data_IF_761993553354
#
_entry.id   IF_761993553354
#
_cell.length_a   1.000
_cell.length_b   1.000
_cell.length_c   1.000
_cell.angle_alpha   90.00
_cell.angle_beta   90.00
_cell.angle_gamma   90.00
#
_symmetry.space_group_name_H-M   'P 1'
#
loop_
_entity.id
_entity.type
_entity.pdbx_description
1 polymer ?
#
# COMPACT_ATOMS: atom_id res chain seq x y z
N UNK A 1 30.84 54.86 0.49
CA UNK A 1 31.01 53.71 -0.70
C UNK A 1 31.05 52.48 -0.19
N UNK A 2 30.23 51.63 -0.70
CA UNK A 2 29.83 50.48 -0.36
C UNK A 2 30.24 49.46 -1.15
N UNK A 3 31.20 48.43 -0.73
CA UNK A 3 31.88 47.19 -0.95
C UNK A 3 31.06 46.23 -1.81
N UNK A 4 30.89 46.15 -3.24
CA UNK A 4 30.07 45.31 -4.10
C UNK A 4 30.38 43.64 -3.77
N UNK A 5 29.28 42.92 -3.34
CA UNK A 5 29.47 41.39 -2.71
C UNK A 5 29.98 40.55 -4.00
N UNK A 6 30.60 39.99 -4.63
CA UNK A 6 31.00 39.17 -5.35
C UNK A 6 29.52 37.74 -5.89
N UNK A 7 28.81 37.83 -6.46
CA UNK A 7 28.25 36.85 -7.09
C UNK A 7 28.76 35.93 -7.00
N UNK A 8 29.07 34.91 -6.36
CA UNK A 8 29.33 32.96 -6.58
C UNK A 8 28.70 32.94 -7.67
N UNK A 9 29.83 32.14 -8.47
CA UNK A 9 29.24 31.38 -9.59
C UNK A 9 28.68 30.03 -9.09
N UNK A 10 27.12 29.54 -9.26
CA UNK A 10 26.70 28.45 -8.74
C UNK A 10 27.13 27.34 -10.07
N UNK A 11 28.09 26.70 -9.79
CA UNK A 11 28.61 25.61 -10.29
C UNK A 11 27.56 24.73 -11.01
N UNK A 12 27.44 23.91 -11.54
CA UNK A 12 26.03 23.67 -12.66
C UNK A 12 25.88 22.68 -12.12
N UNK A 13 25.14 22.23 -11.13
CA UNK A 13 24.55 21.05 -10.74
C UNK A 13 24.38 20.01 -12.39
N UNK A 14 24.73 19.02 -12.95
CA UNK A 14 24.82 17.98 -13.76
C UNK A 14 22.97 17.17 -13.19
N UNK A 15 21.64 17.38 -13.65
CA UNK A 15 20.66 16.96 -13.15
C UNK A 15 20.94 15.32 -13.20
N UNK A 16 20.65 15.29 -11.76
CA UNK A 16 20.54 13.79 -11.82
C UNK A 16 19.84 13.07 -12.55
N UNK A 17 19.88 12.04 -12.98
CA UNK A 17 18.85 11.10 -13.99
C UNK A 17 18.18 10.74 -12.62
N UNK A 18 17.33 10.86 -12.51
CA UNK A 18 16.34 9.47 -11.76
C UNK A 18 16.79 7.89 -12.38
N UNK A 19 16.64 7.20 -11.46
CA UNK A 19 16.48 5.75 -11.86
C UNK A 19 15.53 5.72 -12.76
N UNK A 20 14.51 6.21 -12.74
CA UNK A 20 13.29 6.07 -13.98
C UNK A 20 13.36 6.93 -15.44
N UNK A 21 14.49 7.40 -15.16
CA UNK A 21 14.71 8.33 -16.33
C UNK A 21 15.47 7.71 -17.40
N UNK A 22 15.27 6.96 -18.26
CA UNK A 22 15.66 6.06 -19.15
C UNK A 22 14.97 6.32 -20.44
N UNK A 23 16.00 7.11 -21.24
CA UNK A 23 15.05 7.15 -22.98
C UNK A 23 14.44 6.27 -23.49
N UNK A 24 13.51 5.95 -24.27
CA UNK A 24 13.11 4.77 -25.01
C UNK A 24 13.62 3.60 -25.02
N UNK A 25 13.59 2.51 -24.66
CA UNK A 25 14.61 1.62 -24.88
C UNK A 25 13.99 0.60 -25.01
N UNK A 26 13.71 0.77 -26.30
CA UNK A 26 14.01 -0.22 -27.37
C UNK A 26 15.13 -0.97 -27.83
N UNK A 27 16.13 -0.72 -27.13
CA UNK A 27 17.68 -1.06 -27.31
C UNK A 27 17.63 -2.41 -27.47
N UNK A 28 17.62 -3.16 -28.50
CA UNK A 28 17.84 -4.51 -29.07
C UNK A 28 16.30 -5.03 -29.21
N UNK A 29 15.31 -4.43 -29.66
CA UNK A 29 14.05 -4.70 -30.04
C UNK A 29 14.02 -5.81 -31.08
N UNK A 30 15.23 -5.56 -32.18
CA UNK A 30 15.07 -6.29 -33.25
C UNK A 30 15.53 -7.52 -33.29
N UNK A 31 16.91 -7.68 -31.98
CA UNK A 31 17.61 -9.11 -31.53
C UNK A 31 15.99 -9.78 -30.42
N UNK A 32 15.74 -10.99 -31.01
CA UNK A 32 14.67 -11.64 -30.78
C UNK A 32 14.94 -11.99 -29.01
N UNK A 33 16.23 -12.54 -29.06
CA UNK A 33 16.85 -12.67 -27.68
C UNK A 33 17.09 -11.63 -26.68
N UNK A 34 17.06 -10.35 -27.02
CA UNK A 34 17.13 -9.15 -25.85
C UNK A 34 16.29 -9.28 -25.12
N UNK A 35 16.65 -8.36 -23.89
CA UNK A 35 16.31 -8.48 -22.36
C UNK A 35 14.72 -7.60 -22.89
N UNK A 36 14.47 -6.84 -23.85
CA UNK A 36 13.80 -6.01 -24.41
C UNK A 36 12.50 -7.16 -24.72
N UNK A 37 12.71 -7.87 -25.74
CA UNK A 37 11.87 -8.79 -26.10
C UNK A 37 11.09 -9.71 -25.03
N UNK A 38 12.31 -10.44 -24.22
CA UNK A 38 12.16 -11.78 -23.58
C UNK A 38 11.19 -10.78 -21.90
N UNK A 39 11.18 -9.35 -21.83
CA UNK A 39 10.58 -8.72 -20.92
C UNK A 39 9.04 -8.53 -21.65
N UNK A 40 8.66 -8.58 -22.68
CA UNK A 40 7.09 -8.51 -23.34
C UNK A 40 6.60 -9.78 -23.09
N UNK A 41 7.52 -10.98 -23.76
CA UNK A 41 7.09 -11.94 -23.07
C UNK A 41 6.73 -12.70 -22.23
N UNK A 42 7.40 -11.99 -20.95
CA UNK A 42 7.50 -12.29 -19.54
C UNK A 42 5.81 -11.57 -19.06
N UNK A 43 5.60 -10.12 -19.52
CA UNK A 43 4.58 -9.51 -19.32
C UNK A 43 3.16 -10.27 -20.12
N UNK A 44 3.44 -10.68 -20.95
CA UNK A 44 1.90 -11.53 -21.60
C UNK A 44 2.03 -13.07 -21.00
N UNK A 45 2.92 -13.60 -20.22
CA UNK A 45 2.65 -14.66 -19.58
C UNK A 45 2.61 -14.85 -18.46
N UNK A 46 2.60 -13.41 -17.63
CA UNK A 46 1.96 -13.01 -16.52
C UNK A 46 0.67 -12.80 -16.50
N UNK A 47 0.18 -12.07 -17.74
CA UNK A 47 -1.19 -11.76 -17.71
C UNK A 47 -2.49 -13.30 -18.03
N UNK A 48 -1.37 -14.14 -18.71
CA UNK A 48 -1.96 -15.79 -18.93
C UNK A 48 -2.45 -16.26 -17.62
N UNK A 49 -1.25 -16.26 -16.59
CA UNK A 49 -1.66 -16.46 -15.29
C UNK A 49 -2.43 -15.53 -14.43
N UNK A 50 -2.77 -14.49 -14.24
CA UNK A 50 -4.15 -13.96 -13.79
C UNK A 50 -3.18 -13.01 -12.62
N UNK A 51 -2.22 -12.76 -12.73
CA UNK A 51 -1.30 -12.12 -12.31
C UNK A 51 -1.49 -10.59 -11.98
N UNK A 52 -2.48 -9.98 -11.18
CA UNK A 52 -2.89 -8.27 -11.42
C UNK A 52 -1.91 -7.82 -12.25
N UNK A 53 -3.06 -6.59 -12.95
CA UNK A 53 -1.69 -5.27 -13.81
C UNK A 53 -1.08 -4.72 -13.29
N UNK A 54 -1.03 -4.42 -11.53
CA UNK A 54 -0.45 -3.57 -11.21
C UNK A 54 0.55 -4.51 -10.75
N UNK A 55 0.42 -5.87 -10.40
CA UNK A 55 1.79 -6.52 -10.21
C UNK A 55 2.62 -6.37 -11.68
N UNK A 56 2.06 -6.66 -12.90
CA UNK A 56 3.01 -6.56 -13.95
C UNK A 56 3.88 -5.21 -14.26
N UNK A 57 2.55 -4.55 -14.09
CA UNK A 57 2.89 -2.22 -14.33
C UNK A 57 4.32 -2.35 -13.30
N UNK A 58 3.99 -2.60 -11.99
CA UNK A 58 5.55 -2.63 -10.51
C UNK A 58 6.61 -3.54 -11.23
N UNK A 59 6.36 -4.49 -11.75
CA UNK A 59 7.82 -5.47 -12.17
C UNK A 59 8.51 -4.98 -13.57
N UNK A 60 7.32 -4.56 -14.49
CA UNK A 60 8.11 -4.01 -15.66
C UNK A 60 8.59 -3.08 -15.63
N UNK A 61 8.22 -1.81 -14.60
CA UNK A 61 8.94 -0.81 -14.18
C UNK A 61 10.48 -0.99 -13.62
N UNK A 62 10.26 -2.23 -12.89
CA UNK A 62 11.75 -2.30 -12.46
C UNK A 62 12.59 -2.93 -13.73
N UNK A 63 12.21 -3.86 -14.09
CA UNK A 63 12.70 -5.01 -15.36
C UNK A 63 13.07 -3.26 -16.24
N UNK A 64 12.41 -2.48 -16.50
CA UNK A 64 13.05 -1.30 -17.70
C UNK A 64 14.44 -1.02 -16.81
N UNK A 65 14.35 -0.25 -16.00
CA UNK A 65 15.53 -0.21 -15.22
C UNK A 65 16.29 -0.53 -15.00
N UNK A 66 16.52 -2.23 -15.24
CA UNK A 66 17.99 -2.20 -15.07
C UNK A 66 18.17 -3.02 -16.49
N UNK A 67 17.23 -3.45 -17.34
CA UNK A 67 17.65 -3.05 -19.03
C UNK A 67 18.12 -1.92 -19.33
N UNK A 68 17.90 -0.59 -19.26
CA UNK A 68 18.47 0.45 -19.21
C UNK A 68 19.82 0.50 -18.99
N UNK A 69 20.02 -0.28 -17.47
CA UNK A 69 21.85 0.45 -16.94
C UNK A 69 22.28 -1.18 -17.57
N UNK A 70 21.65 -2.17 -17.81
CA UNK A 70 22.43 -3.38 -18.92
C UNK A 70 23.07 -2.53 -20.24
N UNK A 71 21.66 -2.45 -20.80
CA UNK A 71 22.09 -1.24 -22.15
C UNK A 71 23.60 -0.77 -22.21
N UNK A 72 22.97 0.47 -21.20
CA UNK A 72 24.49 1.52 -21.09
C UNK A 72 25.55 0.35 -20.92
N UNK A 73 26.03 -0.75 -20.78
CA UNK A 73 27.11 -1.63 -20.94
C UNK A 73 26.87 -2.78 -21.79
N UNK A 74 26.72 -2.40 -22.82
CA UNK A 74 26.55 -3.08 -24.02
C UNK A 74 26.13 -4.68 -23.95
N UNK A 75 25.33 -4.73 -22.73
CA UNK A 75 24.94 -6.17 -22.57
C UNK A 75 23.08 -6.06 -22.99
N UNK A 76 22.88 -6.55 -23.77
CA UNK A 76 21.37 -6.61 -24.78
C UNK A 76 20.54 -7.75 -24.41
N UNK A 77 21.10 -8.97 -24.77
CA UNK A 77 21.12 -10.25 -24.42
C UNK A 77 20.35 -10.97 -23.12
N UNK A 78 19.95 -11.59 -22.69
CA UNK A 78 19.39 -12.60 -21.62
C UNK A 78 20.30 -13.30 -21.55
N UNK A 79 21.21 -13.96 -22.21
CA UNK A 79 21.98 -15.24 -22.16
C UNK A 79 23.33 -14.01 -21.72
N UNK A 80 23.80 -12.83 -22.03
CA UNK A 80 25.38 -12.26 -21.58
C UNK A 80 24.71 -11.93 -20.03
N UNK A 81 23.36 -11.78 -19.12
CA UNK A 81 23.00 -11.82 -17.84
C UNK A 81 24.07 -13.12 -16.96
N UNK A 82 24.61 -13.16 -16.73
CA UNK A 82 25.57 -13.64 -15.39
C UNK A 82 25.20 -13.52 -13.92
N UNK A 83 25.05 -13.98 -12.82
CA UNK A 83 25.46 -13.55 -11.56
C UNK A 83 26.27 -12.86 -11.75
N UNK A 84 27.35 -12.56 -11.55
CA UNK A 84 28.41 -11.16 -11.25
C UNK A 84 28.15 -10.50 -12.15
N UNK A 85 26.67 -10.13 -13.16
CA UNK A 85 26.20 -9.13 -13.63
C UNK A 85 24.89 -8.47 -12.50
N UNK A 86 24.14 -9.72 -11.96
CA UNK A 86 23.48 -9.21 -11.33
C UNK A 86 23.86 -8.53 -9.79
N UNK A 87 24.82 -9.03 -9.20
CA UNK A 87 25.81 -8.77 -8.06
C UNK A 87 26.07 -6.96 -8.47
N UNK A 88 26.86 -6.86 -9.47
CA UNK A 88 26.89 -5.43 -9.91
C UNK A 88 25.98 -4.63 -10.12
N UNK A 89 24.67 -4.94 -10.26
CA UNK A 89 23.14 -4.50 -10.51
C UNK A 89 22.79 -4.03 -8.69
N UNK A 90 23.02 -5.28 -7.81
CA UNK A 90 22.91 -4.93 -6.17
C UNK A 90 23.40 -3.67 -6.02
N UNK A 91 25.03 -4.08 -6.30
CA UNK A 91 26.22 -3.04 -5.79
C UNK A 91 25.48 -1.50 -6.30
N UNK A 92 24.86 -1.19 -7.72
CA UNK A 92 24.75 -0.05 -8.22
C UNK A 92 23.45 0.71 -7.65
N UNK A 93 22.57 -0.61 -7.11
CA UNK A 93 21.17 0.05 -6.13
C UNK A 93 21.48 0.63 -5.08
N UNK A 94 22.84 -0.11 -4.58
CA UNK A 94 22.99 0.02 -2.89
C UNK A 94 23.90 1.80 -3.05
N UNK A 95 24.66 1.93 -4.21
CA UNK A 95 25.43 2.98 -4.12
C UNK A 95 24.75 3.97 -5.23
N UNK A 96 23.58 3.80 -5.72
CA UNK A 96 22.27 5.16 -5.76
C UNK A 96 22.06 5.91 -5.03
N UNK A 97 22.18 7.43 -5.44
CA UNK A 97 21.50 7.91 -4.18
C UNK A 97 20.42 9.01 -5.13
N UNK A 98 19.43 8.82 -4.53
CA UNK A 98 18.06 9.96 -4.67
C UNK A 98 18.65 11.35 -5.60
N UNK A 99 17.23 11.93 -5.53
CA UNK A 99 17.45 13.66 -6.23
C UNK A 99 17.86 14.38 -4.71
N UNK A 100 17.05 13.95 -3.25
CA UNK A 100 17.71 14.42 -1.96
C UNK A 100 19.41 14.41 -1.82
N UNK A 101 19.69 13.36 -2.37
CA UNK A 101 21.02 13.02 -1.63
C UNK A 101 20.72 11.19 -0.64
N UNK A 102 19.43 11.04 -0.80
CA UNK A 102 19.46 9.70 0.17
C UNK A 102 19.97 8.52 -0.58
N UNK A 103 20.16 7.52 0.24
CA UNK A 103 20.59 5.86 -0.62
C UNK A 103 18.99 5.37 -1.01
N UNK A 104 18.72 4.52 -1.59
CA UNK A 104 17.96 3.63 -1.58
C UNK A 104 17.55 2.67 -0.34
N UNK A 105 16.21 2.51 0.34
CA UNK A 105 16.16 1.91 1.52
C UNK A 105 16.37 0.77 1.10
N UNK A 106 16.80 -0.27 1.83
CA UNK A 106 16.49 -2.12 1.94
C UNK A 106 15.46 -2.41 0.83
N UNK A 107 14.38 -2.06 1.17
CA UNK A 107 12.93 -2.46 0.69
C UNK A 107 13.29 -1.63 -0.52
N UNK A 108 13.07 -0.37 -0.98
CA UNK A 108 13.40 -0.12 -2.15
C UNK A 108 14.31 -0.73 -3.28
N UNK A 109 15.47 -1.49 -2.95
CA UNK A 109 16.56 -1.87 -3.57
C UNK A 109 15.67 -3.31 -3.94
N UNK A 110 15.14 -3.92 -2.83
CA UNK A 110 14.49 -5.38 -3.20
C UNK A 110 13.15 -5.02 -3.90
N UNK A 111 12.85 -4.18 -4.25
CA UNK A 111 11.51 -3.79 -5.18
C UNK A 111 12.02 -3.83 -6.98
N UNK A 112 13.65 -3.38 -6.94
CA UNK A 112 13.94 -3.53 -7.87
C UNK A 112 14.74 -4.85 -8.04
N UNK A 113 15.01 -5.71 -7.82
CA UNK A 113 15.95 -7.21 -7.34
C UNK A 113 14.87 -8.66 -7.29
N UNK A 114 13.59 -8.29 -6.97
CA UNK A 114 12.68 -9.51 -6.79
C UNK A 114 11.92 -9.50 -8.53
N UNK A 115 11.99 -8.84 -9.00
CA UNK A 115 11.52 -8.55 -10.47
C UNK A 115 11.99 -9.32 -11.28
N UNK A 116 13.70 -9.24 -10.99
CA UNK A 116 14.41 -10.21 -11.63
C UNK A 116 14.51 -11.43 -11.68
N UNK A 117 14.25 -11.48 -10.03
CA UNK A 117 14.64 -13.13 -10.12
C UNK A 117 13.70 -13.57 -10.29
N UNK A 118 11.87 -13.39 -10.68
CA UNK A 118 11.34 -13.61 -11.04
C UNK A 118 10.91 -13.91 -12.28
N UNK A 119 11.48 -12.83 -13.10
CA UNK A 119 12.35 -12.86 -14.47
C UNK A 119 13.01 -13.95 -15.13
N UNK A 120 14.18 -14.33 -14.43
CA UNK A 120 15.46 -15.18 -14.53
C UNK A 120 14.89 -16.61 -14.25
N UNK A 121 13.60 -16.92 -13.18
CA UNK A 121 13.68 -17.75 -13.25
C UNK A 121 12.23 -18.63 -14.10
N UNK A 122 11.67 -17.25 -15.08
CA UNK A 122 10.85 -17.56 -15.78
C UNK A 122 11.64 -17.81 -17.01
N UNK A 123 12.57 -17.50 -17.10
CA UNK A 123 13.27 -17.29 -18.53
C UNK A 123 14.15 -19.09 -18.87
N UNK A 124 14.65 -19.46 -17.56
CA UNK A 124 15.18 -20.52 -17.52
C UNK A 124 14.27 -21.87 -17.06
N UNK A 125 12.94 -21.32 -16.85
CA UNK A 125 11.83 -22.64 -17.19
C UNK A 125 11.26 -22.33 -18.63
N UNK A 126 11.24 -21.32 -19.18
CA UNK A 126 10.77 -21.72 -20.88
C UNK A 126 12.24 -21.67 -21.38
N UNK A 127 13.12 -22.62 -20.85
CA UNK A 127 14.10 -22.92 -21.67
C UNK A 127 14.81 -21.57 -22.82
N UNK A 128 14.59 -20.20 -22.32
CA UNK A 128 15.40 -19.56 -23.21
C UNK A 128 16.47 -18.84 -22.65
N UNK A 129 17.28 -19.60 -21.41
CA UNK A 129 18.59 -19.45 -20.88
C UNK A 129 18.84 -20.58 -20.18
N UNK A 130 20.48 -21.41 -20.20
CA UNK A 130 20.54 -22.66 -19.77
C UNK A 130 20.65 -22.85 -18.33
N UNK A 131 20.42 -22.17 -17.76
CA UNK A 131 20.79 -21.86 -15.95
C UNK A 131 20.04 -20.40 -15.32
N UNK A 132 19.50 -20.50 -14.53
CA UNK A 132 19.03 -19.24 -14.08
C UNK A 132 19.84 -18.18 -13.08
N UNK A 133 20.53 -17.36 -13.71
CA UNK A 133 21.84 -16.41 -12.64
C UNK A 133 21.23 -15.94 -11.37
N UNK A 134 20.06 -16.11 -11.57
CA UNK A 134 19.48 -15.42 -9.68
C UNK A 134 19.56 -16.55 -8.74
N UNK A 135 19.70 -17.57 -9.32
CA UNK A 135 19.17 -18.60 -8.19
C UNK A 135 19.90 -18.66 -6.52
N UNK A 136 21.15 -18.19 -6.91
CA UNK A 136 22.22 -18.17 -6.00
C UNK A 136 22.42 -16.82 -5.17
N UNK A 137 21.02 -15.59 -5.72
CA UNK A 137 21.65 -14.30 -5.55
C UNK A 137 21.44 -13.91 -3.98
N UNK A 138 22.39 -13.24 -3.31
CA UNK A 138 21.84 -12.96 -2.14
C UNK A 138 21.37 -11.59 -1.83
N UNK A 139 19.62 -11.62 -1.01
CA UNK A 139 19.48 -10.67 -0.75
C UNK A 139 19.86 -9.65 0.38
N UNK A 140 19.59 -8.37 -0.03
CA UNK A 140 20.10 -7.21 1.62
C UNK A 140 19.13 -7.47 2.33
N UNK A 141 19.37 -8.11 3.75
CA UNK A 141 18.80 -8.11 5.10
C UNK A 141 17.97 -6.99 5.03
N UNK A 142 16.45 -7.57 5.34
CA UNK A 142 15.58 -6.24 6.18
C UNK A 142 15.50 -6.18 7.37
N UNK A 143 16.70 -5.19 8.12
CA UNK A 143 16.42 -5.42 9.84
C UNK A 143 15.16 -5.32 9.75
N UNK A 144 14.61 -5.80 11.27
CA UNK A 144 13.22 -5.69 11.59
C UNK A 144 13.17 -3.88 12.48
N UNK A 145 12.45 -3.33 12.02
CA UNK A 145 12.03 -1.92 12.65
C UNK A 145 10.57 -1.80 12.65
N UNK A 146 10.70 -1.37 14.01
CA UNK A 146 8.95 -0.86 14.31
C UNK A 146 8.11 -0.35 14.04
N UNK A 147 6.83 -0.29 13.68
CA UNK A 147 6.44 0.56 12.84
C UNK A 147 6.48 2.12 14.00
N UNK A 148 6.69 2.82 12.69
CA UNK A 148 6.79 4.53 13.30
C UNK A 148 5.65 5.11 13.56
N UNK A 149 4.49 5.17 12.90
CA UNK A 149 3.75 6.09 12.52
C UNK A 149 2.08 5.29 12.80
N UNK A 150 2.15 5.09 13.83
CA UNK A 150 0.97 4.67 14.61
C UNK A 150 0.16 5.87 15.03
N UNK A 151 -0.73 6.24 15.22
CA UNK A 151 -1.38 6.71 16.50
C UNK A 151 -2.07 6.51 17.08
N UNK A 152 -1.47 7.39 18.22
CA UNK A 152 -2.70 7.29 19.84
C UNK A 152 -3.97 7.86 19.31
N UNK A 153 -5.37 7.43 20.07
CA UNK A 153 -6.90 7.77 20.14
C UNK A 153 -6.45 9.27 19.75
N UNK A 154 -5.72 10.07 20.72
CA UNK A 154 -6.17 12.05 20.54
C UNK A 154 -5.36 12.18 19.27
N UNK A 155 -4.59 11.73 19.02
CA UNK A 155 -4.17 12.61 17.18
C UNK A 155 -4.91 11.44 16.42
N UNK A 156 -5.45 10.24 16.33
CA UNK A 156 -6.33 9.83 15.42
C UNK A 156 -7.88 11.09 15.49
N UNK A 157 -8.68 10.93 16.81
CA UNK A 157 -9.32 12.20 16.84
C UNK A 157 -9.43 13.52 15.93
N UNK A 158 -7.91 14.03 15.96
CA UNK A 158 -7.60 14.88 15.72
C UNK A 158 -7.39 14.81 14.19
N UNK A 159 -7.08 13.85 13.53
CA UNK A 159 -7.20 13.75 12.27
C UNK A 159 -8.51 13.66 11.64
N UNK A 160 -9.34 12.91 12.44
CA UNK A 160 -10.62 12.90 12.14
C UNK A 160 -11.06 14.54 12.20
N UNK A 161 -11.09 15.28 12.98
CA UNK A 161 -11.92 16.38 12.93
C UNK A 161 -11.80 17.43 12.42
N UNK A 162 -10.01 17.22 11.02
CA UNK A 162 -9.78 18.19 10.21
C UNK A 162 -10.73 18.50 9.13
N UNK A 163 -11.80 18.00 8.40
CA UNK A 163 -12.21 18.52 7.60
C UNK A 163 -13.10 18.77 7.61
N UNK A 164 -13.55 19.82 6.81
CA UNK A 164 -14.58 21.66 7.17
C UNK A 164 -15.85 20.74 7.27
N UNK A 165 -16.72 20.69 8.05
CA UNK A 165 -18.34 20.39 8.07
C UNK A 165 -19.01 20.92 7.43
N UNK A 166 -18.74 22.37 7.13
CA UNK A 166 -19.36 23.38 6.65
C UNK A 166 -19.92 23.02 5.16
N UNK A 167 -18.36 22.31 4.82
CA UNK A 167 -18.48 21.96 3.10
C UNK A 167 -18.86 20.97 3.09
N UNK A 168 -19.70 20.90 1.27
CA UNK A 168 -20.07 19.12 0.92
C UNK A 168 -18.94 18.52 1.24
N UNK A 169 -18.00 18.32 0.47
CA UNK A 169 -16.73 17.48 0.21
C UNK A 169 -15.94 17.49 2.09
N UNK A 170 -16.21 18.09 3.08
CA UNK A 170 -15.73 17.94 4.09
C UNK A 170 -16.33 16.84 4.89
N UNK A 171 -18.17 16.72 4.52
CA UNK A 171 -18.78 15.68 5.03
C UNK A 171 -18.38 14.37 4.82
N UNK A 172 -18.23 14.49 3.24
CA UNK A 172 -17.03 13.41 2.40
C UNK A 172 -16.23 12.66 3.12
N UNK A 173 -15.44 13.46 3.42
CA UNK A 173 -13.80 13.61 3.77
C UNK A 173 -13.45 12.95 4.97
N UNK A 174 -14.68 13.21 6.03
CA UNK A 174 -14.93 12.40 7.37
C UNK A 174 -15.28 11.41 6.93
N UNK A 175 -16.24 11.19 6.62
CA UNK A 175 -16.98 9.60 6.43
C UNK A 175 -15.55 8.87 5.42
N UNK A 176 -14.97 9.24 4.77
CA UNK A 176 -14.11 7.93 4.49
C UNK A 176 -12.94 7.77 5.67
N UNK A 177 -12.50 9.23 5.77
CA UNK A 177 -11.53 8.57 7.61
C UNK A 177 -12.24 7.73 8.08
N UNK A 178 -13.79 7.71 9.16
CA UNK A 178 -14.24 7.35 9.59
C UNK A 178 -14.32 5.97 9.54
N UNK A 179 -14.35 5.13 8.00
CA UNK A 179 -14.46 4.26 7.28
C UNK A 179 -12.87 3.60 7.75
N UNK A 180 -11.42 4.31 7.11
CA UNK A 180 -10.96 3.97 7.64
C UNK A 180 -10.49 3.40 8.47
N UNK A 181 -10.22 4.33 9.69
CA UNK A 181 -10.45 4.35 11.08
C UNK A 181 -11.17 3.04 11.61
N UNK A 182 -12.24 2.83 11.35
CA UNK A 182 -13.39 1.98 11.96
C UNK A 182 -12.80 0.23 11.40
N UNK A 183 -11.92 0.48 10.27
CA UNK A 183 -12.32 -0.69 9.60
C UNK A 183 -10.74 -1.20 9.05
N UNK A 184 -10.02 -0.37 8.76
CA UNK A 184 -8.44 -0.76 8.60
C UNK A 184 -8.57 -1.00 6.98
N UNK A 185 -9.72 -1.13 6.14
CA UNK A 185 -9.27 -1.63 4.80
C UNK A 185 -8.60 -0.64 3.69
N UNK A 186 -8.08 -1.33 2.97
CA UNK A 186 -7.08 -0.75 2.09
C UNK A 186 -7.71 0.53 0.85
N UNK A 187 -6.63 1.55 0.55
CA UNK A 187 -7.11 2.60 -0.10
C UNK A 187 -8.07 2.42 -1.48
N UNK A 188 -7.46 0.89 -2.32
CA UNK A 188 -8.13 0.90 -2.89
C UNK A 188 -9.24 0.10 -2.72
N UNK A 189 -9.71 -0.92 -1.54
CA UNK A 189 -10.83 -1.20 -1.19
C UNK A 189 -11.97 -0.03 -0.87
N UNK A 190 -11.48 0.93 -0.21
CA UNK A 190 -12.65 2.20 0.22
C UNK A 190 -12.94 2.65 -1.57
N UNK A 191 -11.99 2.82 -2.30
CA UNK A 191 -12.52 3.93 -3.67
C UNK A 191 -13.45 2.86 -4.10
N UNK A 192 -13.01 1.24 -4.10
CA UNK A 192 -14.45 0.25 -5.02
C UNK A 192 -15.90 0.37 -4.30
N UNK A 193 -15.77 0.71 -3.39
CA UNK A 193 -17.28 0.26 -2.46
C UNK A 193 -18.06 0.88 -2.98
N UNK A 194 -19.32 0.16 -3.34
CA UNK A 194 -20.55 0.21 -3.97
C UNK A 194 -21.63 0.76 -2.46
N UNK A 195 -22.71 1.13 -3.05
CA UNK A 195 -23.71 1.25 -1.77
C UNK A 195 -24.46 -0.11 -1.25
N UNK A 196 -24.50 -0.80 -2.09
CA UNK A 196 -24.80 -1.97 -1.34
C UNK A 196 -24.01 -3.38 -0.75
N UNK A 197 -22.71 -2.84 -0.56
CA UNK A 197 -21.20 -3.48 0.31
C UNK A 197 -21.84 -3.07 1.72
N UNK A 198 -22.51 -2.04 2.24
CA UNK A 198 -22.89 -1.66 3.51
C UNK A 198 -24.26 -2.11 4.09
N UNK A 199 -24.03 -3.48 4.70
CA UNK A 199 -25.05 -3.91 5.91
C UNK A 199 -25.00 -3.03 7.06
N UNK A 200 -26.32 -1.70 7.36
CA UNK A 200 -26.18 -0.98 8.26
C UNK A 200 -26.86 -1.67 9.59
N UNK A 201 -27.83 -2.78 9.13
CA UNK A 201 -28.27 -3.47 10.14
C UNK A 201 -27.48 -4.83 10.55
N UNK A 202 -26.45 -5.13 10.36
CA UNK A 202 -25.55 -5.90 10.97
C UNK A 202 -24.40 -5.47 11.22
N UNK A 203 -24.15 -4.35 11.02
CA UNK A 203 -22.98 -2.98 10.92
C UNK A 203 -21.92 -4.11 10.46
N UNK A 204 -22.17 -4.17 9.35
CA UNK A 204 -20.90 -4.94 8.47
C UNK A 204 -20.86 -4.88 6.85
N UNK A 205 -19.31 -4.67 6.39
CA UNK A 205 -19.24 -4.23 5.36
C UNK A 205 -18.64 -5.33 4.50
N UNK A 206 -19.31 -5.49 3.16
CA UNK A 206 -18.78 -6.40 1.91
C UNK A 206 -17.04 -5.71 1.17
N UNK A 207 -16.15 -6.25 1.45
CA UNK A 207 -14.55 -5.90 0.72
C UNK A 207 -14.84 -6.91 -0.48
N UNK A 208 -15.08 -6.28 -1.93
CA UNK A 208 -14.73 -7.47 -2.67
C UNK A 208 -13.03 -7.47 -3.32
N UNK A 209 -13.04 -8.57 -3.92
CA UNK A 209 -11.87 -8.55 -4.95
C UNK A 209 -10.59 -8.23 -4.31
N UNK A 210 -10.51 -8.27 -2.62
CA UNK A 210 -9.71 -7.68 -1.88
C UNK A 210 -8.22 -8.63 -2.07
N UNK A 211 -7.11 -8.43 -1.71
CA UNK A 211 -5.84 -9.01 -2.28
C UNK A 211 -6.15 -10.42 -2.72
N UNK A 212 -5.62 -10.73 -3.54
CA UNK A 212 -5.65 -12.37 -4.19
C UNK A 212 -7.14 -12.46 -4.49
N UNK A 213 -7.81 -11.39 -5.07
CA UNK A 213 -9.26 -11.92 -5.62
C UNK A 213 -9.82 -12.65 -4.40
N UNK A 214 -10.04 -12.32 -3.07
CA UNK A 214 -10.87 -13.10 -2.20
C UNK A 214 -12.24 -11.77 -1.68
N UNK A 215 -13.14 -12.43 -1.41
CA UNK A 215 -13.89 -11.34 -0.74
C UNK A 215 -13.99 -11.74 0.63
N UNK A 216 -13.99 -10.31 1.50
CA UNK A 216 -14.30 -10.78 2.89
C UNK A 216 -15.50 -9.60 3.59
N UNK A 217 -16.18 -10.10 4.83
CA UNK A 217 -17.00 -9.58 5.53
C UNK A 217 -16.07 -8.81 6.86
N UNK A 218 -16.40 -7.50 6.67
CA UNK A 218 -15.71 -6.69 7.96
C UNK A 218 -16.57 -5.67 8.62
N UNK A 219 -16.48 -5.77 9.92
CA UNK A 219 -17.44 -5.24 10.70
C UNK A 219 -16.71 -3.53 10.71
N UNK A 220 -18.06 -3.19 10.73
CA UNK A 220 -17.79 -1.28 11.11
C UNK A 220 -18.47 -0.67 11.75
N UNK A 221 -17.96 -0.08 12.92
CA UNK A 221 -18.67 0.51 13.85
C UNK A 221 -19.85 1.88 13.83
N UNK A 222 -20.81 1.84 14.75
CA UNK A 222 -21.24 2.80 14.39
C UNK A 222 -21.34 3.77 14.51
N UNK A 223 -20.12 4.88 14.55
CA UNK A 223 -19.91 5.86 14.25
C UNK A 223 -19.68 6.22 12.81
N UNK A 224 -18.78 5.42 11.93
CA UNK A 224 -18.55 5.48 10.75
C UNK A 224 -19.64 5.27 9.86
N UNK A 225 -21.12 4.24 10.22
CA UNK A 225 -22.48 4.33 9.71
C UNK A 225 -22.47 5.59 9.52
N UNK A 226 -22.77 6.39 10.96
CA UNK A 226 -23.28 7.29 11.15
C UNK A 226 -23.14 8.75 9.89
N UNK A 227 -21.66 8.63 9.86
CA UNK A 227 -21.38 9.66 8.81
C UNK A 227 -20.61 8.70 7.47
N UNK A 228 -20.99 7.85 7.23
CA UNK A 228 -21.47 7.21 5.93
C UNK A 228 -23.36 7.82 5.21
N UNK A 229 -23.97 7.58 6.37
CA UNK A 229 -25.27 8.23 6.57
C UNK A 229 -25.90 9.42 6.16
N UNK A 230 -25.19 10.58 6.94
CA UNK A 230 -24.80 11.82 6.87
C UNK A 230 -24.18 11.99 5.22
N UNK A 231 -23.49 11.45 4.81
CA UNK A 231 -22.49 11.93 3.57
C UNK A 231 -24.02 11.57 2.29
N UNK A 232 -24.21 10.31 2.72
CA UNK A 232 -25.55 9.64 1.68
C UNK A 232 -26.67 10.61 1.62
N UNK A 233 -27.00 11.18 2.64
CA UNK A 233 -28.23 11.90 2.81
C UNK A 233 -27.92 13.67 2.32
N UNK A 234 -27.00 14.45 2.86
CA UNK A 234 -26.65 15.51 2.13
C UNK A 234 -25.82 15.75 1.56
N UNK A 235 -25.21 15.08 0.98
CA UNK A 235 -23.63 14.91 0.06
C UNK A 235 -24.19 14.46 -1.72
N UNK A 236 -24.06 13.16 -1.35
CA UNK A 236 -23.59 12.44 -2.04
C UNK A 236 -25.22 12.24 -3.26
N UNK A 237 -26.57 12.63 -2.86
CA UNK A 237 -27.09 13.20 -4.14
C UNK A 237 -27.21 14.45 -5.03
N UNK A 238 -26.39 15.62 -4.18
CA UNK A 238 -25.80 16.45 -5.10
C UNK A 238 -25.02 16.09 -5.95
N UNK A 239 -24.12 15.07 -5.78
CA UNK A 239 -22.96 14.61 -6.31
C UNK A 239 -23.13 14.09 -7.63
N UNK A 240 -24.41 13.02 -7.42
CA UNK A 240 -24.77 11.91 -7.98
C UNK A 240 -25.30 12.40 -9.09
N UNK A 241 -24.33 12.51 -10.48
CA UNK A 241 -25.00 13.15 -11.63
C UNK A 241 -25.58 12.54 -12.73
N UNK A 242 -26.22 11.94 -13.59
CA UNK A 242 -25.97 10.67 -14.33
C UNK A 242 -26.07 9.61 -14.50
N UNK A 243 -25.76 8.52 -14.94
CA UNK A 243 -25.77 7.04 -14.89
C UNK A 243 -24.56 7.07 -13.95
N UNK A 244 -25.71 6.89 -12.46
CA UNK A 244 -24.69 6.53 -11.11
C UNK A 244 -24.29 4.69 -11.15
N UNK A 245 -22.88 4.28 -10.97
CA UNK A 245 -22.88 3.41 -10.73
C UNK A 245 -22.86 2.28 -9.84
N UNK A 246 -23.24 3.11 -8.95
CA UNK A 246 -23.38 3.03 -7.05
C UNK A 246 -22.31 2.97 -6.52
N UNK A 247 -21.54 4.03 -7.23
CA UNK A 247 -19.84 3.96 -6.38
C UNK A 247 -20.17 4.86 -4.96
N UNK A 248 -19.78 4.12 -3.71
CA UNK A 248 -20.14 5.13 -2.54
C UNK A 248 -19.69 6.40 -2.48
N UNK A 249 -18.13 6.69 -2.79
CA UNK A 249 -17.75 7.40 -2.62
C UNK A 249 -17.35 8.26 -3.92
N UNK A 250 -17.96 9.36 -4.33
CA UNK A 250 -17.89 10.38 -5.54
C UNK A 250 -16.63 11.29 -4.81
N UNK A 251 -16.34 12.27 -6.01
CA UNK A 251 -15.30 12.96 -6.23
C UNK A 251 -16.02 14.44 -6.57
N UNK A 252 -15.90 15.67 -6.49
CA UNK A 252 -16.72 16.67 -6.71
C UNK A 252 -17.19 16.95 -8.22
N UNK A 253 -16.78 16.02 -8.63
CA UNK A 253 -17.52 15.69 -10.54
C UNK A 253 -18.51 14.83 -10.50
N UNK A 254 -18.45 13.93 -9.41
CA UNK A 254 -19.98 13.01 -9.63
C UNK A 254 -19.06 11.74 -9.96
N UNK A 255 -17.97 11.39 -10.12
CA UNK A 255 -17.12 10.49 -10.96
C UNK A 255 -16.44 9.80 -9.54
N UNK A 256 -16.60 8.24 -10.27
CA UNK A 256 -15.56 7.37 -8.76
C UNK A 256 -14.39 8.44 -8.27
N UNK A 257 -14.46 8.27 -6.77
CA UNK A 257 -13.14 8.64 -6.31
C UNK A 257 -11.91 7.82 -6.41
N UNK A 258 -10.80 8.85 -7.44
CA UNK A 258 -9.40 7.94 -7.51
C UNK A 258 -8.89 7.75 -6.71
N UNK A 259 -7.91 6.37 -6.52
CA UNK A 259 -7.22 6.38 -5.04
C UNK A 259 -6.08 7.51 -4.74
N UNK A 260 -5.51 7.57 -6.03
CA UNK A 260 -4.81 8.56 -5.93
C UNK A 260 -5.52 10.24 -4.86
N UNK A 261 -6.22 9.98 -5.42
CA UNK A 261 -6.98 11.52 -4.90
C UNK A 261 -7.54 11.14 -3.28
N UNK A 262 -7.76 9.86 -2.95
CA UNK A 262 -8.34 9.72 -1.18
C UNK A 262 -6.99 9.55 -0.66
N UNK A 263 -5.79 9.34 -1.28
CA UNK A 263 -4.48 9.43 -0.62
C UNK A 263 -3.86 10.42 -0.28
N UNK A 264 -4.43 11.31 -0.93
CA UNK A 264 -3.85 13.22 -1.01
C UNK A 264 -4.77 13.60 0.08
N UNK A 265 -6.38 13.35 -0.13
CA UNK A 265 -6.86 13.65 1.16
C UNK A 265 -6.60 13.58 2.64
N UNK A 266 -6.09 12.10 2.48
CA UNK A 266 -5.85 11.51 4.32
C UNK A 266 -4.33 11.86 4.35
N UNK A 267 -3.66 12.05 3.23
CA UNK A 267 -2.36 13.02 3.86
C UNK A 267 -2.07 14.39 4.17
N UNK A 268 -2.91 15.06 3.36
CA UNK A 268 -3.35 16.51 3.93
C UNK A 268 -4.02 16.83 5.12
N UNK A 269 -5.57 15.81 5.48
CA UNK A 269 -5.57 15.91 6.94
C UNK A 269 -4.57 15.59 8.16
N UNK A 270 -3.34 14.22 7.69
CA UNK A 270 -2.61 13.76 8.35
C UNK A 270 -1.55 15.44 8.99
N UNK A 271 -1.17 15.86 7.67
CA UNK A 271 -0.51 17.13 7.85
C UNK A 271 -1.25 18.24 8.29
N UNK A 272 -2.30 18.62 7.91
CA UNK A 272 -3.05 20.03 8.90
C UNK A 272 -3.27 19.61 10.36
N UNK A 273 -3.52 18.34 10.44
CA UNK A 273 -3.45 18.01 12.40
C UNK A 273 -2.39 18.38 12.78
N UNK A 274 -1.03 18.36 12.54
CA UNK A 274 0.43 18.95 13.00
C UNK A 274 0.58 18.09 14.56
N UNK A 275 0.55 16.56 14.02
CA UNK A 275 0.20 15.72 14.79
C UNK A 275 2.33 15.50 14.79
N UNK A 276 2.88 15.95 14.34
CA UNK A 276 4.41 15.31 13.82
C UNK A 276 5.02 14.18 13.31
N UNK A 277 3.45 13.48 12.80
CA UNK A 277 3.91 12.32 12.11
C UNK A 277 3.51 12.00 10.30
N UNK A 278 3.89 11.63 9.85
CA UNK A 278 4.07 11.53 8.04
C UNK A 278 3.22 10.47 7.86
N UNK A 279 2.00 10.72 7.16
CA UNK A 279 1.53 9.14 6.30
C UNK A 279 0.46 8.99 5.56
N UNK A 280 -0.71 8.27 5.06
CA UNK A 280 -1.49 8.14 4.49
C UNK A 280 -2.48 6.98 4.56
N UNK A 281 -3.28 6.35 4.14
CA UNK A 281 -4.71 5.90 4.33
C UNK A 281 -3.80 4.78 4.96
N UNK A 282 -2.46 3.79 5.18
CA UNK A 282 -2.10 2.89 6.08
C UNK A 282 -1.54 3.43 7.31
N UNK A 283 -1.62 4.53 7.43
CA UNK A 283 -1.66 4.82 8.93
C UNK A 283 -3.10 4.39 9.91
N UNK A 284 -3.83 4.64 9.02
CA UNK A 284 -5.05 4.26 9.70
C UNK A 284 -5.63 2.91 9.87
N UNK A 285 -5.01 1.67 8.81
CA UNK A 285 -4.91 0.99 9.07
C UNK A 285 -3.87 0.12 10.43
N UNK A 286 -2.53 0.40 10.29
CA UNK A 286 -1.56 0.48 11.82
C UNK A 286 -2.37 0.75 12.69
N UNK A 287 -3.06 2.21 12.60
CA UNK A 287 -3.80 2.01 13.74
C UNK A 287 -4.59 1.55 14.41
N UNK A 288 -5.56 1.27 13.99
CA UNK A 288 -6.64 0.51 14.10
C UNK A 288 -6.45 -0.88 14.91
N UNK A 289 -5.06 -1.65 13.75
CA UNK A 289 -4.62 -2.69 14.53
C UNK A 289 -3.89 -2.94 15.39
N UNK A 290 -2.82 -1.61 15.99
CA UNK A 290 -2.11 -1.50 16.93
C UNK A 290 -3.25 -1.18 18.51
N UNK A 291 -4.36 -0.38 17.66
CA UNK A 291 -4.70 0.09 19.11
C UNK A 291 -6.22 -1.35 19.61
N UNK A 292 -6.30 -2.08 18.30
CA UNK A 292 -7.42 -2.79 18.74
C UNK A 292 -6.19 -3.76 19.45
N UNK A 293 -5.29 -4.74 19.45
CA UNK A 293 -4.26 -5.33 19.87
C UNK A 293 -4.03 -4.60 21.62
N UNK A 294 -3.73 -3.70 21.60
CA UNK A 294 -3.37 -2.67 23.43
C UNK A 294 -4.66 -3.01 23.69
N UNK A 295 -6.20 -3.21 22.98
CA UNK A 295 -7.19 -3.21 23.74
C UNK A 295 -7.44 -4.62 24.03
N UNK A 296 -6.85 -5.57 23.52
CA UNK A 296 -6.79 -7.05 24.02
C UNK A 296 -7.22 -7.93 22.89
N UNK A 297 -7.71 -7.34 21.62
CA UNK A 297 -8.21 -8.43 20.51
C UNK A 297 -7.10 -8.94 19.99
N UNK A 298 -7.63 -10.29 20.24
CA UNK A 298 -6.90 -11.43 19.96
C UNK A 298 -6.67 -10.98 18.21
N UNK A 299 -5.05 -11.49 17.73
CA UNK A 299 -4.65 -10.96 16.21
C UNK A 299 -5.24 -11.84 15.47
N UNK A 300 -5.98 -13.06 15.27
CA UNK A 300 -6.26 -13.65 14.64
C UNK A 300 -7.85 -13.14 14.33
N UNK A 301 -8.67 -12.10 15.33
CA UNK A 301 -9.46 -11.22 14.51
C UNK A 301 -9.37 -10.10 13.84
N UNK A 302 -8.11 -9.57 14.07
CA UNK A 302 -7.36 -8.55 13.01
C UNK A 302 -7.06 -8.89 11.88
N UNK A 303 -6.49 -10.03 11.93
CA UNK A 303 -5.78 -10.88 10.63
C UNK A 303 -7.14 -10.58 9.54
N UNK A 304 -8.30 -11.81 10.12
CA UNK A 304 -9.15 -12.01 9.22
C UNK A 304 -9.90 -10.53 8.52
N UNK A 305 -10.09 -9.31 9.60
CA UNK A 305 -10.31 -8.10 9.29
C UNK A 305 -9.80 -7.55 8.11
N UNK A 306 -8.25 -7.76 8.30
CA UNK A 306 -7.28 -7.33 7.05
C UNK A 306 -7.21 -7.66 6.12
N UNK A 307 -7.52 -9.25 6.22
CA UNK A 307 -7.74 -10.32 4.65
C UNK A 307 -6.17 -10.46 4.61
N UNK A 308 -5.30 -10.64 5.73
CA UNK A 308 -3.63 -11.10 4.82
C UNK A 308 -4.14 -12.46 4.86
N UNK A 309 -3.27 -12.68 3.48
CA UNK A 309 -3.26 -14.14 3.24
C UNK A 309 -2.56 -15.07 3.65
N UNK A 310 -1.61 -14.82 4.46
CA UNK A 310 -0.04 -15.56 4.54
C UNK A 310 -0.19 -16.04 6.07
N UNK A 311 -1.55 -16.73 6.42
CA UNK A 311 -1.23 -17.92 6.88
C UNK A 311 -1.88 -19.21 6.51
N UNK A 312 -1.20 -20.17 7.02
CA UNK A 312 -1.13 -21.39 6.43
C UNK A 312 -2.52 -21.86 6.74
N UNK A 313 -3.67 -21.45 7.22
CA UNK A 313 -4.90 -22.09 7.64
C UNK A 313 -5.85 -21.65 7.26
N UNK A 314 -6.91 -21.65 6.16
CA UNK A 314 -7.58 -21.17 5.76
C UNK A 314 -8.99 -21.69 5.99
N UNK A 315 -8.63 -22.82 6.63
CA UNK A 315 -9.83 -23.57 7.31
C UNK A 315 -10.02 -22.90 8.95
N UNK A 316 -9.13 -22.40 9.71
CA UNK A 316 -9.79 -21.62 10.75
C UNK A 316 -10.54 -20.25 10.50
N UNK A 317 -10.42 -20.02 9.50
CA UNK A 317 -11.22 -18.31 9.13
C UNK A 317 -12.53 -18.71 8.41
N UNK A 318 -12.74 -19.99 8.20
CA UNK A 318 -14.03 -20.30 7.33
C UNK A 318 -15.39 -20.55 9.12
N UNK A 319 -14.22 -20.48 9.98
CA UNK A 319 -15.39 -20.67 11.44
C UNK A 319 -15.41 -19.39 12.21
N UNK A 320 -14.61 -18.53 11.83
CA UNK A 320 -15.04 -17.21 12.77
C UNK A 320 -16.16 -16.47 12.49
N UNK A 321 -17.53 -16.81 13.42
CA UNK A 321 -18.31 -16.26 13.12
C UNK A 321 -18.19 -14.82 13.06
N UNK A 322 -18.67 -13.87 11.91
CA UNK A 322 -19.29 -12.59 12.19
C UNK A 322 -19.82 -12.09 13.13
N UNK A 323 -20.67 -12.68 14.20
CA UNK A 323 -20.94 -12.04 15.32
C UNK A 323 -19.92 -12.19 16.42
N UNK A 324 -19.03 -13.11 16.50
CA UNK A 324 -17.70 -12.61 17.29
C UNK A 324 -16.86 -12.02 16.84
N UNK A 325 -16.58 -11.50 15.59
CA UNK A 325 -15.81 -10.43 14.43
C UNK A 325 -16.57 -9.00 15.72
N UNK A 326 -17.99 -9.39 15.18
CA UNK A 326 -18.64 -7.85 15.82
C UNK A 326 -18.75 -7.41 16.79
N UNK A 327 -18.14 -8.44 18.02
CA UNK A 327 -18.31 -8.16 19.13
C UNK A 327 -16.73 -7.65 20.13
N UNK A 328 -16.22 -8.63 19.31
CA UNK A 328 -14.59 -7.89 19.46
C UNK A 328 -14.37 -6.81 18.91
N UNK A 329 -14.72 -6.72 17.35
CA UNK A 329 -14.53 -4.97 17.17
C UNK A 329 -15.40 -4.03 18.22
N UNK A 330 -16.48 -3.92 18.67
CA UNK A 330 -18.00 -3.14 19.42
C UNK A 330 -16.67 -3.23 20.74
N UNK A 331 -15.51 -4.13 21.36
CA UNK A 331 -15.52 -4.34 22.57
C UNK A 331 -14.25 -3.78 22.40
N UNK A 332 -13.20 -3.80 20.96
CA UNK A 332 -11.84 -3.05 21.41
C UNK A 332 -11.81 -1.94 20.33
N UNK A 333 -12.22 -1.57 19.52
CA UNK A 333 -12.19 -0.47 18.73
C UNK A 333 -12.53 0.76 19.27
N UNK A 334 -11.41 1.72 19.32
CA UNK A 334 -11.51 2.82 19.97
C UNK A 334 -12.81 3.84 19.87
N UNK A 335 -13.34 4.08 18.45
CA UNK A 335 -14.24 4.98 17.73
C UNK A 335 -16.00 4.46 18.41
N UNK A 336 -15.92 4.69 19.63
CA UNK A 336 -17.37 4.29 20.35
C UNK A 336 -17.98 5.66 20.46
N UNK A 337 -19.46 5.33 20.37
CA UNK A 337 -20.25 6.55 21.07
C UNK A 337 -19.86 6.93 22.39
N UNK A 338 -19.61 8.17 22.60
CA UNK A 338 -19.26 8.60 23.81
C UNK A 338 -20.45 8.46 25.31
N UNK A 339 -20.65 6.80 25.11
CA UNK A 339 -21.20 6.63 26.47
C UNK A 339 -20.67 5.31 26.89
N UNK A 340 -19.84 4.88 27.81
CA UNK A 340 -19.79 4.05 29.05
C UNK A 340 -18.64 3.34 29.33
N UNK A 341 -18.15 3.74 30.45
CA UNK A 341 -16.55 3.23 31.26
C UNK A 341 -17.06 1.84 31.38
N UNK A 342 -16.29 1.15 30.82
CA UNK A 342 -16.10 -0.42 31.47
C UNK A 342 -14.58 -0.85 31.89
N UNK A 343 -14.70 -1.56 33.24
CA UNK A 343 -13.51 -2.16 33.44
C UNK A 343 -12.83 -2.96 32.79
N UNK A 344 -11.16 -2.66 32.93
CA UNK A 344 -10.27 -3.82 32.40
C UNK A 344 -9.87 -5.27 33.56
N UNK A 345 -9.91 -6.04 32.40
CA UNK A 345 -9.61 -7.61 33.22
C UNK A 345 -8.51 -7.90 31.97
N UNK A 346 -7.34 -8.39 32.69
CA UNK A 346 -6.20 -8.97 32.52
C UNK A 346 -6.21 -10.26 31.91
N UNK A 347 -5.64 -10.42 30.71
CA UNK A 347 -4.92 -11.48 30.41
C UNK A 347 -4.43 -11.66 29.36
N UNK A 348 -3.01 -12.82 29.52
CA UNK A 348 -1.98 -13.23 28.72
C UNK A 348 -1.07 -12.48 27.52
N UNK A 349 0.24 -12.76 28.51
CA UNK A 349 0.89 -11.47 27.99
C UNK A 349 2.35 -11.78 26.99
N UNK A 350 2.72 -12.72 26.69
CA UNK A 350 3.96 -13.76 26.20
C UNK A 350 3.85 -14.32 24.68
N UNK A 351 3.11 -15.10 24.45
CA UNK A 351 2.71 -14.92 22.76
C UNK A 351 2.58 -14.30 22.01
N UNK A 352 1.66 -13.36 21.92
CA UNK A 352 1.04 -12.27 21.50
C UNK A 352 1.81 -11.15 20.69
N UNK A 353 3.28 -11.34 21.75
CA UNK A 353 3.94 -9.85 21.13
C UNK A 353 4.99 -10.48 19.97
N UNK A 354 5.46 -11.61 19.89
CA UNK A 354 6.18 -12.65 18.24
C UNK A 354 5.14 -12.30 17.06
N UNK A 355 3.61 -12.93 17.11
CA UNK A 355 2.77 -12.68 16.46
C UNK A 355 2.36 -11.16 15.89
N UNK A 356 2.36 -10.49 17.00
CA UNK A 356 2.20 -8.85 16.75
C UNK A 356 2.91 -8.13 16.01
N UNK A 357 3.99 -8.39 16.74
CA UNK A 357 5.20 -7.56 15.49
C UNK A 357 5.33 -8.51 14.17
N UNK A 358 5.15 -9.79 13.91
CA UNK A 358 4.88 -10.14 12.69
C UNK A 358 3.71 -9.50 11.79
N UNK A 359 2.40 -9.12 12.16
CA UNK A 359 1.33 -8.77 11.92
C UNK A 359 1.76 -7.01 11.34
N UNK A 360 2.45 -6.56 12.13
CA UNK A 360 2.84 -5.30 11.98
C UNK A 360 3.90 -4.62 10.76
N UNK A 361 4.60 -5.54 11.05
CA UNK A 361 5.86 -5.89 10.03
C UNK A 361 5.10 -6.17 8.60
N UNK A 362 4.10 -6.67 8.64
CA UNK A 362 3.28 -7.10 7.11
C UNK A 362 2.50 -6.10 7.01
N UNK A 363 2.07 -5.39 7.41
CA UNK A 363 1.15 -3.80 7.30
C UNK A 363 2.14 -2.90 6.23
N UNK A 364 3.24 -2.82 7.33
CA UNK A 364 4.44 -1.46 7.09
C UNK A 364 4.90 -2.02 5.42
N UNK A 365 4.86 -3.33 5.25
CA UNK A 365 5.10 -4.08 3.91
C UNK A 365 4.11 -3.12 2.86
N UNK A 366 2.71 -3.69 3.10
CA UNK A 366 1.73 -2.96 2.48
C UNK A 366 1.48 -2.02 2.16
N UNK A 367 2.29 -0.83 3.16
CA UNK A 367 2.22 0.90 3.15
C UNK A 367 3.49 1.12 2.27
N UNK A 368 4.46 0.52 2.15
CA UNK A 368 5.63 1.06 1.24
C UNK A 368 5.07 0.36 -0.28
N UNK A 369 4.47 -0.75 -0.43
CA UNK A 369 3.83 -0.87 -1.69
C UNK A 369 2.88 -0.35 -2.49
N UNK A 370 2.13 0.42 -2.22
CA UNK A 370 0.83 1.42 -2.26
C UNK A 370 1.34 2.66 -2.19
N UNK A 371 2.09 3.33 -1.57
CA UNK A 371 2.68 4.50 -1.74
C UNK A 371 3.80 5.07 -2.85
N UNK A 372 4.46 3.46 -3.15
CA UNK A 372 4.97 3.64 -4.23
C UNK A 372 4.80 3.28 -5.95
#
# INVERSE_FOLDING_TARGET
MPRKRGKGTKRGRTPHKGLYHSPTLAVGAHDPNSIWNHMHRFTLWQGERGYSAHTIAGRERSLRVFAAWAAERGLIRVQEITRPILERWQRHLFLYRKADGEPLTVRSQLAHIHPLIAFFRYLARENHILYNPASDLELPRIGKRLPRNVLTVPEAEKVLSIPDLSLAMGIRDRAMLEVLYSTGIRRAELVHLNLYDIDRDRGVMMVREGKGRKDRVVPIGTRALQWIDTYLAQVRPDLASGADDGTLFLSALGQPLGVHRLAEIVREAVNDAQIGKRGSCHMFRHTMATLMLENGADIRFIQAMLGHADLKSTEIYTQVSIKALKAVHTATHPARPIRSRFTRGDAGSAQASDEAEALLALLDAEGESEDA
#
